data_IF_957446891332
#
_entry.id   IF_957446891332
#
_cell.length_a   1.000
_cell.length_b   1.000
_cell.length_c   1.000
_cell.angle_alpha   90.00
_cell.angle_beta   90.00
_cell.angle_gamma   90.00
#
_symmetry.space_group_name_H-M   'P 1'
#
loop_
_entity.id
_entity.type
_entity.pdbx_description
1 polymer ?
#
# COMPACT_ATOMS: atom_id res chain seq x y z
N UNK A 1 0.13 16.51 10.99
CA UNK A 1 -1.50 16.09 10.09
C UNK A 1 -1.53 17.20 8.77
N UNK A 2 -1.60 16.83 7.95
CA UNK A 2 -2.10 17.72 6.82
C UNK A 2 -3.85 17.89 6.70
N UNK A 3 -4.63 18.80 7.08
CA UNK A 3 -5.50 18.42 7.15
C UNK A 3 -6.56 17.90 5.97
N UNK A 4 -6.01 18.25 4.63
CA UNK A 4 -6.86 18.13 3.29
C UNK A 4 -6.57 16.75 2.84
N UNK A 5 -7.43 15.59 3.55
CA UNK A 5 -7.54 14.34 2.89
C UNK A 5 -8.60 14.12 2.73
N UNK A 6 -9.24 14.98 2.02
CA UNK A 6 -10.72 14.84 1.38
C UNK A 6 -11.43 13.65 1.13
N UNK A 7 -10.79 12.55 0.32
CA UNK A 7 -11.41 11.62 -0.20
C UNK A 7 -10.61 10.17 0.63
N UNK A 8 -10.26 10.56 1.91
CA UNK A 8 -9.79 9.56 2.71
C UNK A 8 -10.52 8.08 2.83
N UNK A 9 -12.20 8.26 3.15
CA UNK A 9 -13.18 7.54 3.47
C UNK A 9 -13.29 6.69 1.93
N UNK A 10 -13.24 6.96 0.97
CA UNK A 10 -13.38 6.42 -0.60
C UNK A 10 -11.80 6.04 -0.67
N UNK A 11 -10.51 5.98 -0.19
CA UNK A 11 -9.48 6.18 -0.66
C UNK A 11 -9.31 4.85 0.26
N UNK A 12 -9.33 5.11 1.56
CA UNK A 12 -9.49 3.47 2.25
C UNK A 12 -10.25 2.52 2.40
N UNK A 13 -11.53 2.49 1.40
CA UNK A 13 -12.39 1.57 0.92
C UNK A 13 -11.49 0.82 -0.46
N UNK A 14 -11.00 1.43 -1.08
CA UNK A 14 -10.25 1.07 -2.45
C UNK A 14 -8.95 0.32 -1.68
N UNK A 15 -8.39 0.63 -1.19
CA UNK A 15 -7.30 0.56 -0.20
C UNK A 15 -7.19 -1.04 0.03
N UNK A 16 -8.77 -1.29 1.17
CA UNK A 16 -9.00 -2.43 1.42
C UNK A 16 -9.24 -3.60 0.45
N UNK A 17 -10.28 -2.98 -0.26
CA UNK A 17 -10.05 -4.10 -1.17
C UNK A 17 -8.94 -5.10 -2.25
N UNK A 18 -7.93 -3.62 -2.33
CA UNK A 18 -6.84 -4.18 -2.88
C UNK A 18 -6.05 -5.53 -2.50
N UNK A 19 -6.09 -4.79 -0.76
CA UNK A 19 -5.54 -5.67 0.51
C UNK A 19 -5.57 -6.87 0.42
N UNK A 20 -7.63 -6.91 -0.02
CA UNK A 20 -8.31 -7.98 0.38
C UNK A 20 -7.87 -9.26 -0.43
N UNK A 21 -8.43 -8.69 -1.70
CA UNK A 21 -7.81 -9.34 -3.19
C UNK A 21 -5.93 -10.27 -2.99
N UNK A 22 -5.37 -9.23 -2.26
CA UNK A 22 -3.87 -9.94 -2.92
C UNK A 22 -3.69 -11.00 -1.18
N UNK A 23 -4.36 -10.64 -0.36
CA UNK A 23 -4.72 -11.49 1.06
C UNK A 23 -5.07 -12.43 0.75
N UNK A 24 -5.98 -13.00 -0.27
CA UNK A 24 -6.58 -13.93 -0.46
C UNK A 24 -5.52 -14.88 -1.46
N UNK A 25 -5.18 -14.07 -2.63
CA UNK A 25 -4.30 -14.75 -3.57
C UNK A 25 -2.75 -15.15 -2.66
N UNK A 26 -2.66 -14.92 -1.99
CA UNK A 26 -1.62 -15.63 -0.77
C UNK A 26 -1.68 -16.19 -0.04
N UNK A 27 -3.05 -16.76 0.41
CA UNK A 27 -4.02 -17.24 1.39
C UNK A 27 -3.45 -16.97 2.90
N UNK A 28 -2.90 -15.98 2.74
CA UNK A 28 -2.41 -15.20 4.20
C UNK A 28 -3.72 -14.30 5.05
N UNK A 29 -3.38 -13.60 6.29
CA UNK A 29 -4.18 -12.96 7.40
C UNK A 29 -3.52 -11.75 7.17
N UNK A 30 -2.26 -11.89 6.89
CA UNK A 30 -1.12 -10.75 7.46
C UNK A 30 -0.72 -10.17 6.30
N UNK A 31 -0.64 -8.97 5.87
CA UNK A 31 -0.02 -8.32 4.85
C UNK A 31 1.35 -7.41 5.40
N UNK A 32 2.79 -8.02 4.97
CA UNK A 32 3.63 -7.45 4.71
C UNK A 32 3.93 -5.82 3.90
N UNK A 33 4.19 -4.75 4.43
CA UNK A 33 5.12 -3.78 3.86
C UNK A 33 5.90 -4.26 2.58
N UNK A 34 6.65 -4.88 2.69
CA UNK A 34 7.46 -5.86 1.85
C UNK A 34 7.71 -7.22 1.84
N UNK A 35 8.10 -7.85 1.10
CA UNK A 35 8.23 -9.42 0.61
C UNK A 35 9.73 -9.52 0.28
N UNK A 36 9.99 -10.80 0.68
CA UNK A 36 11.46 -11.09 0.55
C UNK A 36 11.29 -11.95 -0.70
N UNK A 37 11.72 -11.54 -1.91
CA UNK A 37 12.07 -12.15 -3.28
C UNK A 37 13.65 -13.01 -3.28
N UNK A 38 13.24 -13.99 -3.93
CA UNK A 38 14.45 -14.66 -4.25
C UNK A 38 14.74 -14.81 -5.78
N UNK A 39 15.90 -14.27 -6.23
CA UNK A 39 16.32 -14.67 -7.68
C UNK A 39 17.21 -15.43 -7.68
N UNK A 40 16.31 -17.05 -7.73
CA UNK A 40 17.24 -18.07 -8.00
C UNK A 40 18.00 -18.02 -9.49
N UNK A 41 18.45 -17.27 -10.01
CA UNK A 41 19.22 -17.30 -11.39
C UNK A 41 20.55 -16.16 -10.80
N UNK A 42 20.39 -15.74 -10.05
CA UNK A 42 21.50 -14.62 -9.41
C UNK A 42 22.13 -15.21 -8.28
N UNK A 43 20.97 -16.12 -7.56
CA UNK A 43 21.55 -16.10 -6.30
C UNK A 43 21.51 -15.47 -4.95
N UNK A 44 20.15 -14.25 -5.46
CA UNK A 44 20.27 -13.59 -4.56
C UNK A 44 18.72 -13.49 -3.64
N UNK A 45 18.91 -12.96 -2.50
CA UNK A 45 17.59 -12.11 -1.79
C UNK A 45 17.42 -10.93 -1.91
N UNK A 46 16.31 -10.69 -2.88
CA UNK A 46 15.86 -9.03 -2.45
C UNK A 46 14.78 -9.09 -1.54
N UNK A 47 15.04 -8.00 -1.09
CA UNK A 47 13.91 -6.90 -0.41
C UNK A 47 13.26 -6.21 -0.97
N UNK A 48 11.94 -6.14 -1.33
CA UNK A 48 10.88 -5.50 -1.94
C UNK A 48 9.93 -5.00 -1.64
N UNK A 49 9.29 -3.52 -2.36
CA UNK A 49 7.84 -3.40 -1.63
C UNK A 49 6.71 -4.73 -1.70
N UNK A 50 5.62 -4.92 -1.13
CA UNK A 50 5.05 -5.68 -1.78
C UNK A 50 4.25 -5.91 -2.35
N UNK A 51 3.62 -6.21 -3.01
CA UNK A 51 2.87 -6.02 -4.85
C UNK A 51 1.50 -5.49 -4.13
N UNK A 52 0.95 -5.47 -3.45
CA UNK A 52 -0.40 -5.17 -2.87
C UNK A 52 -0.22 -3.04 -2.93
N UNK A 53 1.29 -3.18 -2.44
CA UNK A 53 1.67 -1.58 -1.90
C UNK A 53 1.73 -0.66 -3.61
N UNK A 54 2.27 -1.93 -4.35
CA UNK A 54 2.60 -1.30 -6.13
C UNK A 54 1.52 -1.09 -6.77
N UNK A 55 0.51 -1.93 -6.15
CA UNK A 55 -0.75 -1.96 -6.92
C UNK A 55 -1.87 -0.88 -6.23
N UNK A 56 -1.59 -0.09 -4.76
CA UNK A 56 -2.19 1.23 -4.49
C UNK A 56 -1.71 2.52 -5.15
N UNK A 57 -0.22 2.39 -5.02
CA UNK A 57 0.41 3.03 -5.64
C UNK A 57 0.15 3.46 -7.45
N UNK A 58 -0.31 2.24 -7.87
CA UNK A 58 -0.76 2.44 -9.20
C UNK A 58 -2.03 2.80 -9.81
N UNK A 59 -3.22 2.41 -8.82
CA UNK A 59 -4.13 2.80 -8.81
C UNK A 59 -4.50 4.11 -8.11
N UNK A 60 -3.83 4.99 -7.51
CA UNK A 60 -4.41 6.23 -7.01
C UNK A 60 -3.17 7.37 -8.11
N UNK A 61 -2.19 6.40 -8.45
CA UNK A 61 -1.66 7.30 -9.62
C UNK A 61 -2.40 7.57 -10.94
N UNK A 62 -3.08 6.35 -11.57
CA UNK A 62 -3.93 6.64 -12.24
C UNK A 62 -5.39 7.05 -11.99
N UNK A 63 -5.50 7.39 -10.56
CA UNK A 63 -6.98 7.95 -10.38
C UNK A 63 -6.49 9.82 -10.32
N UNK A 64 -5.90 9.93 -9.80
CA UNK A 64 -5.28 11.14 -8.91
C UNK A 64 -4.13 12.01 -9.94
N UNK A 65 -3.25 11.22 -10.52
CA UNK A 65 -1.84 11.32 -10.98
C UNK A 65 -1.15 11.58 -10.12
N UNK A 66 0.44 11.59 -10.93
CA UNK A 66 0.91 11.27 -10.07
C UNK A 66 1.49 12.21 -8.57
N UNK A 67 1.43 13.31 -8.58
CA UNK A 67 1.88 14.20 -7.21
C UNK A 67 0.74 13.74 -6.15
N UNK A 68 -0.47 13.65 -6.52
CA UNK A 68 -1.64 13.07 -5.50
C UNK A 68 -1.91 12.27 -5.40
N UNK A 69 -1.40 10.99 -6.03
CA UNK A 69 -1.10 9.55 -6.12
C UNK A 69 -0.63 9.03 -5.67
N UNK A 70 0.96 9.65 -5.46
CA UNK A 70 2.02 9.51 -4.32
C UNK A 70 1.44 9.83 -2.68
N UNK A 71 0.81 11.18 -2.81
CA UNK A 71 0.01 11.95 -1.43
C UNK A 71 -0.65 10.93 -0.89
N UNK A 72 -1.64 9.99 -1.86
CA UNK A 72 -2.67 9.14 -1.11
C UNK A 72 -2.56 8.04 -1.04
N UNK A 73 -1.38 7.68 -1.38
CA UNK A 73 -0.57 6.02 -1.49
C UNK A 73 0.06 6.20 0.40
N UNK A 74 0.74 7.54 -0.19
CA UNK A 74 1.86 7.67 1.35
C UNK A 74 0.69 7.77 2.89
N UNK A 75 -0.66 8.69 2.38
CA UNK A 75 -1.76 8.80 3.53
C UNK A 75 -2.30 7.12 3.94
N UNK A 76 -2.75 6.67 3.08
CA UNK A 76 -3.27 5.14 3.02
C UNK A 76 -1.99 4.54 4.19
N UNK A 77 -1.07 4.44 3.65
CA UNK A 77 0.02 3.32 3.67
C UNK A 77 0.53 3.81 5.41
N UNK A 78 0.53 5.02 6.08
CA UNK A 78 0.88 6.07 7.14
C UNK A 78 -0.53 5.43 7.78
N UNK A 79 -1.85 5.34 7.34
CA UNK A 79 -3.02 5.27 8.17
C UNK A 79 -2.72 3.93 8.70
N UNK A 80 -2.50 2.78 7.92
CA UNK A 80 -2.60 1.48 7.99
C UNK A 80 -1.51 0.92 8.96
N UNK A 81 -0.73 1.17 8.87
CA UNK A 81 0.90 1.51 9.77
C UNK A 81 0.50 1.94 11.47
N UNK A 82 -0.29 3.07 11.58
CA UNK A 82 -0.41 3.43 12.62
C UNK A 82 -1.53 3.64 13.17
N UNK A 83 -2.46 2.78 12.02
CA UNK A 83 -4.21 2.32 13.32
C UNK A 83 -4.83 3.84 13.28
N UNK A 84 -4.43 5.06 12.24
CA UNK A 84 -5.02 6.21 12.99
C UNK A 84 -4.24 6.97 14.14
N UNK A 85 -3.58 6.42 14.71
CA UNK A 85 -2.76 6.79 16.22
C UNK A 85 -1.77 8.04 15.11
N UNK A 86 -1.50 8.85 16.36
CA UNK A 86 -0.69 10.06 16.22
C UNK A 86 0.60 9.44 16.78
N UNK A 87 1.94 9.38 16.17
CA UNK A 87 3.32 8.90 16.59
C UNK A 87 4.02 10.06 17.05
N UNK A 88 4.05 10.82 18.74
CA UNK A 88 4.62 11.67 19.21
C UNK A 88 5.82 11.68 19.18
#
# INVERSE_FOLDING_TARGET
MNKNWPTKNKDMHIAQLIMEEYAKEQETQTLGLFELVIDQSEKRMNFRLANWVLALAKQFNSMYGANQGDFVTRQVISYCITQGQTIH
#
